data_IF_254015657397
#
_entry.id   IF_254015657397
#
_cell.length_a   1.000
_cell.length_b   1.000
_cell.length_c   1.000
_cell.angle_alpha   90.00
_cell.angle_beta   90.00
_cell.angle_gamma   90.00
#
_symmetry.space_group_name_H-M   'P 1'
#
loop_
_entity.id
_entity.type
_entity.pdbx_description
1 polymer ?
#
# COMPACT_ATOMS: atom_id res chain seq x y z
N UNK A 1 43.07 -30.05 -49.46
CA UNK A 1 42.73 -28.30 -49.11
C UNK A 1 41.49 -28.92 -48.16
N UNK A 2 42.44 -29.25 -46.87
CA UNK A 2 41.24 -29.13 -45.33
C UNK A 2 40.52 -27.59 -45.35
N UNK A 3 39.16 -28.18 -45.59
CA UNK A 3 38.34 -27.08 -45.43
C UNK A 3 38.53 -26.11 -43.76
N UNK A 4 39.29 -25.10 -43.93
CA UNK A 4 39.55 -24.52 -41.91
C UNK A 4 37.92 -24.45 -42.01
N UNK A 5 37.61 -25.29 -40.39
CA UNK A 5 36.17 -24.75 -40.26
C UNK A 5 36.61 -23.52 -39.33
N UNK A 6 35.40 -22.70 -39.55
CA UNK A 6 35.15 -20.94 -39.09
C UNK A 6 35.41 -21.40 -38.01
N UNK A 7 35.89 -20.59 -37.31
CA UNK A 7 36.01 -19.84 -35.70
C UNK A 7 34.48 -19.92 -34.97
N UNK A 8 34.22 -20.44 -34.48
CA UNK A 8 32.90 -20.08 -33.32
C UNK A 8 33.36 -18.56 -32.68
N UNK A 9 31.76 -18.24 -32.39
CA UNK A 9 31.86 -16.95 -31.28
C UNK A 9 33.05 -16.77 -30.01
N UNK A 10 32.40 -17.44 -29.70
CA UNK A 10 33.32 -17.59 -28.33
C UNK A 10 35.31 -17.81 -29.00
N UNK A 11 35.54 -18.47 -29.72
CA UNK A 11 36.62 -18.51 -30.27
C UNK A 11 37.52 -17.33 -31.14
N UNK A 12 36.40 -16.32 -31.44
CA UNK A 12 36.55 -14.90 -31.71
C UNK A 12 36.96 -14.02 -30.76
N UNK A 13 35.96 -14.41 -29.86
CA UNK A 13 35.90 -13.56 -28.45
C UNK A 13 37.35 -13.48 -28.15
N UNK A 14 37.75 -14.82 -27.54
CA UNK A 14 39.51 -15.28 -27.29
C UNK A 14 40.85 -14.53 -28.15
N UNK A 15 40.38 -14.66 -29.27
CA UNK A 15 41.65 -14.13 -30.14
C UNK A 15 41.43 -12.51 -30.57
N UNK A 16 39.87 -12.07 -29.77
CA UNK A 16 40.34 -10.81 -30.16
C UNK A 16 40.94 -10.20 -28.41
N UNK A 17 40.22 -10.56 -27.39
CA UNK A 17 40.72 -10.64 -26.03
C UNK A 17 42.43 -11.04 -25.90
N UNK A 18 43.00 -11.02 -26.59
CA UNK A 18 44.77 -12.03 -26.72
C UNK A 18 44.79 -10.81 -27.09
N UNK A 19 44.23 -10.03 -28.44
CA UNK A 19 44.99 -8.28 -28.80
C UNK A 19 45.34 -7.55 -27.63
N UNK A 20 44.23 -7.37 -26.80
CA UNK A 20 44.34 -6.94 -25.78
C UNK A 20 45.43 -6.89 -24.49
N UNK A 21 45.56 -8.57 -24.25
CA UNK A 21 46.45 -8.98 -23.54
C UNK A 21 48.14 -9.29 -23.69
N UNK A 22 48.27 -9.34 -25.03
CA UNK A 22 49.00 -9.56 -25.50
C UNK A 22 49.51 -7.72 -25.47
N UNK A 23 49.57 -6.94 -26.11
CA UNK A 23 49.71 -5.46 -26.29
C UNK A 23 49.53 -4.76 -24.92
N UNK A 24 48.81 -4.91 -24.40
CA UNK A 24 48.08 -4.08 -23.34
C UNK A 24 48.20 -3.12 -23.19
N UNK A 25 47.89 -2.43 -24.53
CA UNK A 25 47.22 -1.21 -24.79
C UNK A 25 45.56 -0.39 -25.42
N UNK A 26 45.69 0.95 -25.75
CA UNK A 26 44.66 1.23 -26.09
C UNK A 26 44.14 1.36 -27.48
N UNK A 27 42.77 0.90 -27.92
CA UNK A 27 42.86 0.62 -29.41
C UNK A 27 41.48 1.73 -29.07
N UNK A 28 41.48 2.06 -30.82
CA UNK A 28 40.10 2.69 -31.38
C UNK A 28 39.31 1.33 -32.13
N UNK A 29 37.68 1.34 -32.09
CA UNK A 29 37.94 0.51 -32.94
C UNK A 29 38.30 0.21 -34.24
N UNK A 30 38.35 1.04 -35.06
CA UNK A 30 39.19 1.50 -36.21
C UNK A 30 40.78 0.41 -36.42
N UNK A 31 41.34 0.28 -35.32
CA UNK A 31 42.08 -0.40 -34.83
C UNK A 31 42.14 -1.61 -35.02
N UNK A 32 41.16 -2.02 -33.69
CA UNK A 32 40.57 -3.18 -34.14
C UNK A 32 40.09 -3.70 -35.10
N UNK A 33 39.76 -3.14 -36.06
CA UNK A 33 39.27 -3.91 -37.28
C UNK A 33 40.05 -4.05 -38.34
N UNK A 34 41.63 -3.59 -38.26
CA UNK A 34 42.51 -4.01 -38.53
C UNK A 34 43.59 -5.14 -38.08
N UNK A 35 43.65 -5.45 -36.78
CA UNK A 35 44.43 -6.32 -35.76
C UNK A 35 43.20 -7.60 -36.04
N UNK A 36 41.94 -7.21 -35.67
CA UNK A 36 40.83 -8.71 -36.00
C UNK A 36 41.27 -9.89 -36.81
N UNK A 37 40.86 -9.43 -38.07
CA UNK A 37 41.45 -10.34 -39.24
C UNK A 37 42.53 -10.53 -39.61
N UNK A 38 43.83 -10.36 -38.74
CA UNK A 38 45.25 -10.74 -38.42
C UNK A 38 45.30 -12.33 -37.55
N UNK A 39 43.99 -12.19 -36.90
CA UNK A 39 43.92 -12.85 -36.02
C UNK A 39 42.63 -14.06 -35.46
N UNK A 40 42.43 -13.98 -37.41
CA UNK A 40 41.73 -14.72 -38.31
C UNK A 40 39.95 -14.26 -37.63
N UNK A 41 39.87 -13.42 -37.12
CA UNK A 41 38.45 -12.64 -36.85
C UNK A 41 37.52 -12.23 -37.94
N UNK A 42 36.97 -12.28 -38.55
CA UNK A 42 36.13 -11.64 -40.00
C UNK A 42 35.90 -10.53 -39.82
N UNK A 43 36.82 -9.29 -41.04
CA UNK A 43 36.75 -8.06 -40.14
C UNK A 43 34.77 -7.82 -40.15
N UNK A 44 33.82 -8.03 -40.86
CA UNK A 44 32.31 -7.73 -40.38
C UNK A 44 31.94 -7.91 -39.12
N UNK A 45 32.28 -8.50 -38.51
CA UNK A 45 32.38 -9.47 -37.11
C UNK A 45 33.23 -8.46 -35.98
N UNK A 46 33.94 -8.52 -36.40
CA UNK A 46 34.86 -7.64 -35.42
C UNK A 46 34.24 -6.64 -34.36
N UNK A 47 33.47 -5.81 -34.81
CA UNK A 47 32.58 -4.90 -34.08
C UNK A 47 31.70 -5.18 -33.37
N UNK A 48 31.07 -6.35 -33.38
CA UNK A 48 29.98 -7.31 -32.84
C UNK A 48 30.39 -7.82 -31.65
N UNK A 49 31.59 -8.44 -31.75
CA UNK A 49 32.51 -8.99 -31.00
C UNK A 49 33.17 -8.66 -29.54
N UNK A 50 33.68 -7.11 -30.12
CA UNK A 50 34.15 -6.54 -29.32
C UNK A 50 33.17 -5.73 -28.28
N UNK A 51 31.80 -5.89 -28.76
CA UNK A 51 31.01 -5.51 -28.26
C UNK A 51 29.80 -6.07 -27.39
N UNK A 52 30.18 -7.39 -27.96
CA UNK A 52 29.51 -8.49 -26.71
C UNK A 52 30.55 -8.69 -25.23
N UNK A 53 32.42 -8.59 -25.61
CA UNK A 53 33.18 -8.57 -24.34
C UNK A 53 32.99 -7.31 -23.94
N UNK A 54 32.52 -6.03 -24.15
CA UNK A 54 31.99 -4.71 -23.32
C UNK A 54 31.09 -5.39 -22.77
N UNK A 55 30.06 -6.03 -22.98
CA UNK A 55 28.73 -6.37 -22.35
C UNK A 55 28.85 -7.24 -21.06
N UNK A 56 29.46 -8.12 -21.64
CA UNK A 56 30.03 -9.15 -20.56
C UNK A 56 31.02 -8.53 -19.08
N UNK A 57 31.76 -7.42 -19.34
CA UNK A 57 32.55 -6.37 -19.10
C UNK A 57 34.13 -6.74 -19.20
N UNK A 58 34.58 -7.82 -20.00
CA UNK A 58 35.61 -8.45 -20.58
C UNK A 58 36.63 -7.06 -21.05
N UNK A 59 36.11 -6.35 -21.59
CA UNK A 59 36.61 -5.51 -22.28
C UNK A 59 36.15 -4.42 -21.60
N UNK A 60 36.85 -3.21 -21.44
CA UNK A 60 36.52 -1.89 -21.22
C UNK A 60 36.20 -0.32 -22.30
N UNK A 61 35.28 0.37 -22.38
CA UNK A 61 35.07 1.33 -23.21
C UNK A 61 35.16 2.24 -22.54
N UNK A 62 35.74 3.59 -23.11
CA UNK A 62 35.68 4.61 -22.73
C UNK A 62 35.77 5.73 -23.57
N UNK A 63 34.90 6.69 -23.52
CA UNK A 63 34.74 8.15 -24.68
C UNK A 63 35.19 9.03 -23.60
N UNK A 64 36.51 9.66 -24.61
CA UNK A 64 37.66 10.34 -24.38
C UNK A 64 37.40 11.61 -25.71
N UNK A 65 36.88 12.86 -25.55
CA UNK A 65 36.90 13.87 -26.29
C UNK A 65 35.90 13.15 -27.56
N UNK A 66 36.18 12.96 -28.43
CA UNK A 66 35.26 12.77 -29.59
C UNK A 66 35.71 11.41 -29.66
N UNK A 67 36.81 10.46 -29.67
CA UNK A 67 36.86 8.64 -29.81
C UNK A 67 36.58 8.23 -28.47
N UNK A 68 36.14 6.79 -28.95
CA UNK A 68 36.15 5.91 -28.07
C UNK A 68 37.25 4.97 -27.93
N UNK A 69 37.72 4.45 -27.03
CA UNK A 69 39.08 3.87 -26.92
C UNK A 69 38.55 2.27 -26.14
N UNK A 70 38.96 1.11 -26.35
CA UNK A 70 38.91 0.29 -25.54
C UNK A 70 40.12 -0.51 -25.29
N UNK A 71 39.79 -1.19 -24.25
CA UNK A 71 40.83 -1.73 -23.37
C UNK A 71 40.93 -2.95 -22.27
N UNK A 72 41.21 -3.98 -22.28
CA UNK A 72 41.72 -5.00 -21.23
C UNK A 72 43.18 -5.33 -20.75
N UNK A 73 43.00 -5.51 -19.60
CA UNK A 73 44.19 -5.80 -18.91
C UNK A 73 43.96 -7.45 -18.28
N UNK A 74 45.31 -8.12 -17.75
CA UNK A 74 45.48 -9.51 -17.91
C UNK A 74 44.55 -9.76 -16.12
N UNK A 75 44.78 -8.16 -15.65
CA UNK A 75 44.02 -8.44 -14.35
C UNK A 75 42.55 -8.09 -13.88
N UNK A 76 42.03 -7.54 -14.84
CA UNK A 76 40.45 -7.44 -14.89
C UNK A 76 39.90 -7.80 -14.65
N UNK A 77 39.90 -9.03 -15.48
CA UNK A 77 38.70 -10.10 -15.05
C UNK A 77 38.86 -10.66 -13.52
N UNK A 78 39.57 -10.93 -13.20
CA UNK A 78 40.45 -11.69 -11.68
C UNK A 78 39.42 -10.41 -10.24
N UNK A 79 40.17 -8.75 -10.92
CA UNK A 79 39.23 -7.71 -10.21
C UNK A 79 38.12 -7.26 -10.20
N UNK A 80 37.24 -7.90 -11.34
CA UNK A 80 36.03 -7.89 -11.10
C UNK A 80 35.32 -8.74 -10.69
N UNK A 81 35.57 -10.24 -10.99
CA UNK A 81 35.65 -10.81 -9.92
C UNK A 81 35.01 -11.00 -8.65
N UNK A 82 36.67 -10.86 -8.01
CA UNK A 82 36.69 -9.98 -6.93
C UNK A 82 35.95 -8.92 -6.27
N UNK A 83 35.33 -7.78 -7.19
CA UNK A 83 34.47 -6.85 -6.96
C UNK A 83 33.36 -7.39 -6.67
N UNK A 84 33.02 -7.94 -7.92
CA UNK A 84 31.37 -8.86 -7.59
C UNK A 84 30.98 -10.04 -7.13
N UNK A 85 32.19 -10.63 -6.13
CA UNK A 85 32.03 -11.27 -4.88
C UNK A 85 32.24 -10.58 -3.75
N UNK A 86 32.84 -9.38 -3.52
CA UNK A 86 32.86 -9.02 -2.13
C UNK A 86 31.36 -8.05 -2.38
N UNK A 87 30.72 -7.79 -3.17
CA UNK A 87 29.82 -7.05 -3.36
C UNK A 87 28.36 -7.71 -3.27
N UNK A 88 28.32 -8.87 -3.12
CA UNK A 88 27.42 -10.06 -2.60
C UNK A 88 27.86 -10.62 -1.58
N UNK A 89 28.73 -10.94 -1.11
CA UNK A 89 29.15 -10.81 -0.12
C UNK A 89 28.09 -10.24 0.84
N UNK A 90 28.68 -8.57 0.96
CA UNK A 90 28.21 -7.53 1.70
C UNK A 90 26.98 -7.49 1.53
N UNK A 91 26.03 -7.72 0.20
CA UNK A 91 24.85 -7.75 0.03
C UNK A 91 23.96 -8.73 1.38
N UNK A 92 24.52 -9.82 0.86
CA UNK A 92 24.35 -10.73 1.25
C UNK A 92 24.16 -11.19 3.16
N UNK A 93 25.07 -10.64 3.66
CA UNK A 93 25.46 -10.57 4.73
C UNK A 93 24.37 -9.26 5.48
N UNK A 94 23.99 -8.10 4.71
CA UNK A 94 23.18 -6.92 4.80
C UNK A 94 21.88 -7.48 4.80
N UNK A 95 20.96 -8.47 3.98
CA UNK A 95 19.95 -8.98 3.54
C UNK A 95 19.44 -10.29 4.88
N UNK A 96 20.89 -10.73 5.44
CA UNK A 96 20.48 -11.57 6.99
C UNK A 96 20.47 -10.99 8.14
N UNK A 97 21.20 -9.78 7.76
CA UNK A 97 21.20 -8.36 8.86
C UNK A 97 19.39 -8.68 9.34
N UNK A 98 19.18 -7.75 8.25
CA UNK A 98 17.64 -7.30 7.78
C UNK A 98 16.46 -8.34 8.11
N UNK A 99 17.07 -9.65 7.80
CA UNK A 99 15.92 -10.75 8.11
C UNK A 99 15.82 -10.84 9.74
N UNK A 100 17.18 -10.89 10.02
CA UNK A 100 17.23 -11.20 11.70
C UNK A 100 16.07 -9.70 12.58
N UNK A 101 16.32 -9.06 12.04
CA UNK A 101 15.46 -7.61 12.70
C UNK A 101 14.09 -7.55 12.63
N UNK A 102 13.75 -8.22 11.26
CA UNK A 102 12.19 -8.56 10.91
C UNK A 102 11.72 -9.50 11.40
N UNK A 103 12.56 -10.53 12.26
CA UNK A 103 12.04 -11.65 12.57
C UNK A 103 11.92 -11.48 14.42
N UNK A 104 12.68 -10.53 14.67
CA UNK A 104 12.69 -10.06 15.95
C UNK A 104 11.29 -8.77 16.30
N UNK A 105 10.99 -8.40 15.35
CA UNK A 105 9.94 -6.95 15.20
C UNK A 105 8.66 -7.99 14.85
N UNK A 106 8.58 -9.14 14.19
CA UNK A 106 7.49 -10.06 14.02
C UNK A 106 6.88 -10.36 15.58
N UNK A 107 8.39 -11.20 16.26
CA UNK A 107 8.09 -11.60 17.80
C UNK A 107 7.45 -10.92 18.63
N UNK A 108 8.36 -9.56 18.67
CA UNK A 108 7.52 -8.23 19.49
C UNK A 108 6.61 -7.87 18.84
N UNK A 109 5.66 -7.94 17.80
CA UNK A 109 4.65 -7.55 17.36
C UNK A 109 3.63 -8.78 17.53
N UNK A 110 3.69 -10.11 18.07
CA UNK A 110 3.07 -11.26 18.39
C UNK A 110 3.12 -11.24 19.67
N UNK A 111 3.92 -10.40 20.24
CA UNK A 111 3.82 -10.95 21.91
C UNK A 111 2.22 -9.83 22.19
N UNK A 112 1.52 -10.23 23.38
CA UNK A 112 0.43 -9.83 23.70
C UNK A 112 -0.66 -9.70 22.17
N UNK A 113 -0.48 -10.36 21.34
CA UNK A 113 -1.38 -10.45 20.48
C UNK A 113 -1.27 -11.99 19.91
N UNK A 114 -1.35 -12.85 20.84
CA UNK A 114 -0.86 -13.84 20.52
C UNK A 114 -2.68 -14.22 19.76
N UNK A 115 -3.09 -15.11 19.13
CA UNK A 115 -4.34 -15.97 18.29
C UNK A 115 -4.32 -16.58 19.35
N UNK A 116 -5.53 -16.43 20.52
CA UNK A 116 -5.68 -17.18 21.36
C UNK A 116 -7.66 -17.49 21.48
N UNK A 117 -8.17 -18.32 21.53
CA UNK A 117 -9.32 -17.82 21.43
C UNK A 117 -9.98 -16.74 22.59
N UNK A 118 -9.40 -16.79 23.81
CA UNK A 118 -9.91 -15.73 24.13
C UNK A 118 -9.72 -14.38 23.68
N UNK A 119 -9.03 -13.97 23.06
CA UNK A 119 -8.42 -12.76 22.60
C UNK A 119 -9.41 -12.42 21.28
N UNK A 120 -9.76 -13.68 20.53
CA UNK A 120 -10.95 -13.52 19.66
C UNK A 120 -12.25 -13.31 19.80
N UNK A 121 -12.58 -13.91 21.46
CA UNK A 121 -14.03 -13.85 21.91
C UNK A 121 -13.59 -12.00 22.49
N UNK A 122 -12.35 -11.59 22.68
CA UNK A 122 -12.43 -10.41 23.30
C UNK A 122 -13.26 -9.10 22.18
N UNK A 123 -12.18 -9.38 21.11
CA UNK A 123 -12.44 -9.21 19.97
C UNK A 123 -13.96 -8.46 19.44
N UNK A 124 -14.52 -9.87 19.32
CA UNK A 124 -15.79 -9.65 19.17
C UNK A 124 -16.94 -9.32 20.28
N UNK A 125 -16.68 -9.41 21.07
CA UNK A 125 -17.38 -8.46 22.70
C UNK A 125 -16.97 -7.09 22.02
N UNK A 126 -15.87 -6.61 21.90
CA UNK A 126 -15.71 -4.93 21.81
C UNK A 126 -16.13 -4.48 20.35
N UNK A 127 -16.37 -5.28 19.62
CA UNK A 127 -17.12 -5.06 18.25
C UNK A 127 -18.56 -4.85 18.55
N UNK A 128 -19.05 -5.83 19.30
CA UNK A 128 -20.69 -5.62 19.78
C UNK A 128 -20.59 -4.45 20.81
N UNK A 129 -19.96 -3.86 21.56
CA UNK A 129 -20.32 -3.07 22.56
C UNK A 129 -19.88 -1.60 21.46
N UNK A 130 -18.84 -1.44 20.52
CA UNK A 130 -18.51 -0.56 19.83
C UNK A 130 -19.95 -0.43 18.75
N UNK A 131 -20.82 -1.14 18.15
CA UNK A 131 -22.35 -0.97 17.67
C UNK A 131 -23.37 -0.50 18.63
N UNK A 132 -23.30 -1.30 19.97
CA UNK A 132 -24.30 -0.85 20.42
C UNK A 132 -23.88 0.75 21.27
N UNK A 133 -23.09 1.12 21.62
CA UNK A 133 -22.44 2.52 21.52
C UNK A 133 -22.53 3.48 20.55
N UNK A 134 -22.23 2.81 19.54
CA UNK A 134 -23.03 3.97 18.39
C UNK A 134 -24.39 4.21 18.06
N UNK A 135 -25.00 2.93 18.46
CA UNK A 135 -26.51 3.05 18.22
C UNK A 135 -27.48 4.17 19.37
N UNK A 136 -26.57 4.03 20.67
CA UNK A 136 -26.79 4.62 22.09
C UNK A 136 -26.79 6.28 21.73
N UNK A 137 -25.09 6.41 20.85
CA UNK A 137 -25.25 8.09 19.89
C UNK A 137 -26.19 8.42 19.01
N UNK A 138 -26.26 7.47 18.42
CA UNK A 138 -26.94 8.27 17.42
C UNK A 138 -28.82 8.27 18.15
N UNK A 139 -28.93 7.55 18.96
CA UNK A 139 -30.56 7.84 19.81
C UNK A 139 -30.20 8.75 20.49
N UNK A 140 -28.73 8.92 21.04
CA UNK A 140 -29.26 10.61 21.96
C UNK A 140 -29.00 11.39 21.08
N UNK A 141 -28.49 11.60 20.23
CA UNK A 141 -28.28 12.82 19.01
C UNK A 141 -29.88 13.19 18.09
N UNK A 142 -30.95 11.91 18.35
CA UNK A 142 -32.36 11.94 17.82
C UNK A 142 -32.97 12.72 18.97
N UNK A 143 -32.88 12.59 20.23
CA UNK A 143 -33.40 13.11 21.75
C UNK A 143 -32.62 14.16 21.89
N UNK A 144 -31.19 15.11 21.24
CA UNK A 144 -31.05 16.39 21.35
C UNK A 144 -32.13 17.26 21.63
N UNK A 145 -33.00 17.76 20.60
CA UNK A 145 -34.04 18.46 20.71
C UNK A 145 -35.43 18.10 21.51
N UNK A 146 -35.29 17.27 22.20
CA UNK A 146 -36.32 16.97 23.37
C UNK A 146 -36.03 17.47 24.73
N UNK A 147 -35.63 18.30 24.61
CA UNK A 147 -35.29 18.44 26.21
C UNK A 147 -37.05 18.57 27.26
N UNK A 148 -37.34 17.64 28.11
CA UNK A 148 -38.07 16.72 29.10
C UNK A 148 -38.80 18.46 29.75
N UNK A 149 -37.97 19.58 29.59
CA UNK A 149 -38.20 20.83 30.89
C UNK A 149 -38.95 21.52 29.46
N UNK A 150 -38.51 21.87 28.40
CA UNK A 150 -39.37 22.28 27.36
C UNK A 150 -40.70 21.67 26.70
N UNK A 151 -40.25 20.61 26.93
CA UNK A 151 -41.74 19.34 26.64
C UNK A 151 -42.54 19.46 27.71
N UNK A 152 -42.40 19.76 29.12
CA UNK A 152 -43.51 19.94 30.60
C UNK A 152 -44.10 21.65 29.98
N UNK A 153 -43.28 22.22 29.70
CA UNK A 153 -43.54 23.73 29.96
C UNK A 153 -44.63 23.93 28.19
N UNK A 154 -44.29 23.41 27.34
CA UNK A 154 -44.98 23.41 26.39
C UNK A 154 -46.65 22.74 26.56
N UNK A 155 -46.54 21.61 27.36
CA UNK A 155 -48.01 20.40 27.83
C UNK A 155 -48.22 21.40 28.72
N UNK A 156 -47.81 21.97 29.90
CA UNK A 156 -48.34 23.22 30.45
C UNK A 156 -49.08 24.42 29.83
N UNK A 157 -48.49 24.85 28.60
CA UNK A 157 -48.99 26.51 27.88
C UNK A 157 -50.11 25.57 26.64
N UNK A 158 -49.70 24.76 26.17
CA UNK A 158 -50.70 23.82 24.90
C UNK A 158 -52.11 24.25 25.25
N UNK A 159 -52.54 24.24 23.94
CA UNK A 159 -54.25 24.53 24.47
C UNK A 159 -54.91 23.30 25.00
N UNK A 160 -54.61 22.10 25.07
CA UNK A 160 -54.79 21.05 25.07
C UNK A 160 -55.37 21.02 27.29
N UNK A 161 -54.74 21.60 28.19
CA UNK A 161 -55.41 21.85 29.44
C UNK A 161 -56.61 22.93 29.39
N UNK A 162 -56.30 23.87 28.29
CA UNK A 162 -57.19 24.78 28.18
C UNK A 162 -58.68 24.27 27.50
N UNK A 163 -58.41 23.36 26.55
CA UNK A 163 -59.47 22.64 25.75
C UNK A 163 -59.88 22.18 26.65
N UNK A 164 -59.71 20.94 27.71
CA UNK A 164 -59.74 19.87 27.90
C UNK A 164 -60.99 20.65 29.38
N UNK A 165 -60.20 21.74 30.03
CA UNK A 165 -61.18 22.90 30.66
C UNK A 165 -62.34 23.52 30.34
N UNK A 166 -62.37 23.61 29.02
CA UNK A 166 -63.75 24.07 28.18
C UNK A 166 -64.06 23.05 28.35
N UNK A 167 -64.00 21.45 27.92
CA UNK A 167 -64.92 20.55 27.17
C UNK A 167 -65.87 19.90 28.73
N UNK A 168 -64.83 20.56 29.95
CA UNK A 168 -65.44 20.11 31.17
C UNK A 168 -65.92 21.00 31.62
N UNK A 169 -65.83 22.74 30.91
CA UNK A 169 -67.09 23.20 31.78
C UNK A 169 -68.52 23.55 30.75
N UNK A 170 -68.42 22.93 29.71
CA UNK A 170 -69.57 23.24 28.43
C UNK A 170 -70.10 21.58 28.96
N UNK A 171 -69.45 20.25 29.15
CA UNK A 171 -70.49 19.19 29.89
C UNK A 171 -70.98 19.50 31.44
N UNK A 172 -70.40 20.32 32.10
CA UNK A 172 -71.28 20.64 33.50
C UNK A 172 -72.34 21.39 33.21
N UNK A 173 -72.43 22.82 32.10
CA UNK A 173 -73.61 22.83 31.74
C UNK A 173 -74.83 22.45 31.57
N UNK A 174 -74.06 21.55 30.50
CA UNK A 174 -75.02 20.55 30.01
C UNK A 174 -76.12 19.97 30.98
N UNK A 175 -75.68 19.37 31.87
CA UNK A 175 -76.05 18.49 32.81
C UNK A 175 -76.84 19.26 33.97
N UNK A 176 -76.38 20.62 34.24
CA UNK A 176 -77.31 21.51 35.36
C UNK A 176 -78.08 22.16 34.03
N UNK A 177 -78.38 21.88 32.80
CA UNK A 177 -79.62 22.35 32.09
C UNK A 177 -80.27 21.46 32.03
N UNK A 178 -79.83 19.91 31.94
CA UNK A 178 -80.72 18.66 32.22
C UNK A 178 -81.90 18.87 33.67
N UNK A 179 -80.64 18.81 34.13
CA UNK A 179 -81.39 18.65 35.72
C UNK A 179 -82.22 20.33 36.20
N UNK A 180 -82.13 20.99 35.47
CA UNK A 180 -83.12 22.35 35.55
C UNK A 180 -84.00 21.78 35.38
N UNK A 181 -84.18 21.74 33.63
CA UNK A 181 -85.72 21.02 33.04
C UNK A 181 -86.66 20.13 33.16
N UNK A 182 -85.53 19.53 34.25
CA UNK A 182 -86.21 17.78 35.11
C UNK A 182 -86.93 18.51 36.04
N UNK A 183 -86.60 19.10 37.04
CA UNK A 183 -87.09 20.20 38.03
C UNK A 183 -88.04 20.75 37.52
N UNK A 184 -88.14 21.77 36.55
CA UNK A 184 -89.02 22.64 36.13
C UNK A 184 -90.48 21.77 35.37
N UNK A 185 -90.21 20.46 34.63
CA UNK A 185 -90.93 19.23 34.82
C UNK A 185 -91.92 19.08 35.96
N UNK A 186 -91.40 18.83 37.25
CA UNK A 186 -91.56 18.39 37.93
C UNK A 186 -92.52 19.50 38.89
N UNK A 187 -92.60 20.72 38.53
CA UNK A 187 -93.03 21.71 39.54
C UNK A 187 -94.39 22.08 38.55
N UNK A 188 -94.22 21.86 37.14
CA UNK A 188 -95.43 22.13 36.49
C UNK A 188 -96.15 21.26 36.43
N UNK A 189 -96.04 20.27 37.08
CA UNK A 189 -97.38 19.27 38.03
C UNK A 189 -98.12 19.33 38.95
N UNK A 190 -97.34 20.60 39.33
CA UNK A 190 -98.23 21.38 40.86
C UNK A 190 -99.21 22.76 41.03
N UNK A 191 -99.25 22.86 39.73
CA UNK A 191 -100.27 23.74 39.24
C UNK A 191 -101.15 23.56 38.44
#
# INVERSE_FOLDING_TARGET
MSKKRGLSLEEKREQMLQIFYESQDFYLLKELEKMGPKKGVISQSVKDVVQSLVDDDLVLRDKIGTSVYFWSLPSCAGNQLRTTYNKLESDLSNSKKRYMELLEQRDDLKRGREDTDEREDALEELKAVELRHKKLKEELAAYADSDPSALEAMSMRSIIPHFTMGVGTWTSIIVLIHHSDRVSMQTSHFI
#
